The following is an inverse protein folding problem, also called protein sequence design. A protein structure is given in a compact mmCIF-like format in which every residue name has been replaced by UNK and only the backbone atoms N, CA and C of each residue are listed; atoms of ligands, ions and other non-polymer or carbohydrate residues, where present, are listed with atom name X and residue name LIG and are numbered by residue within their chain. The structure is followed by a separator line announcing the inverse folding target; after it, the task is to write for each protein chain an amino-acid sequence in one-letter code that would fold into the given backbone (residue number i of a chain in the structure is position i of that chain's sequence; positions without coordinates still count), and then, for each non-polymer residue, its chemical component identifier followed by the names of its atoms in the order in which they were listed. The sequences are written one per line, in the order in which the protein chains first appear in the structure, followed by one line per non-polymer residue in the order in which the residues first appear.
data_IF_745031312151
#
_entry.id   IF_745031312151
#
_cell.length_a   1.000
_cell.length_b   1.000
_cell.length_c   1.000
_cell.angle_alpha   90.00
_cell.angle_beta   90.00
_cell.angle_gamma   90.00
#
_symmetry.space_group_name_H-M   'P 1'
#
loop_
_entity.id
_entity.type
_entity.pdbx_description
1 polymer ?
#
# COMPACT_ATOMS: atom_id res chain seq x y z
N UNK A 1 0.35 -28.52 14.88
CA UNK A 1 1.80 -27.36 14.66
C UNK A 1 1.53 -27.74 16.73
N UNK A 2 2.66 -28.17 17.20
CA UNK A 2 3.11 -28.19 18.87
C UNK A 2 2.40 -27.34 19.32
N UNK A 3 1.87 -27.07 20.77
CA UNK A 3 1.80 -25.97 21.70
C UNK A 3 3.06 -24.78 21.47
N UNK A 4 3.98 -25.27 21.75
CA UNK A 4 5.32 -24.55 21.78
C UNK A 4 5.55 -23.53 20.56
N UNK A 5 5.17 -24.06 19.65
CA UNK A 5 5.00 -23.21 17.74
C UNK A 5 4.01 -22.49 17.90
N UNK A 6 2.97 -22.60 18.09
CA UNK A 6 1.34 -21.63 18.38
C UNK A 6 1.61 -20.70 18.91
N UNK A 7 2.24 -20.86 20.24
CA UNK A 7 2.75 -19.48 21.35
C UNK A 7 3.69 -18.84 20.23
N UNK A 8 4.66 -19.49 20.00
CA UNK A 8 5.92 -18.30 18.91
C UNK A 8 5.05 -17.85 17.86
N UNK A 9 4.30 -18.34 17.47
CA UNK A 9 3.29 -17.74 15.92
C UNK A 9 2.43 -16.95 16.51
N UNK A 10 1.89 -16.98 16.87
CA UNK A 10 1.29 -15.93 18.21
C UNK A 10 1.91 -14.46 18.49
N UNK A 11 2.62 -14.65 19.45
CA UNK A 11 3.54 -13.57 19.50
C UNK A 11 4.00 -12.69 18.56
N UNK A 12 4.46 -13.40 17.68
CA UNK A 12 5.34 -12.82 16.62
C UNK A 12 4.56 -12.17 15.39
N UNK A 13 3.00 -11.82 15.29
CA UNK A 13 2.01 -11.86 14.68
C UNK A 13 1.41 -10.57 15.95
N UNK A 14 1.66 -10.42 16.97
CA UNK A 14 0.93 -9.34 18.09
C UNK A 14 2.34 -8.33 17.59
N UNK A 15 3.57 -9.26 17.72
CA UNK A 15 4.31 -8.27 17.46
C UNK A 15 4.44 -7.33 16.09
N UNK A 16 4.40 -8.22 15.50
CA UNK A 16 4.59 -7.33 13.80
C UNK A 16 3.45 -6.11 13.56
N UNK A 17 1.80 -6.67 13.94
CA UNK A 17 0.88 -5.91 14.26
C UNK A 17 1.13 -4.64 14.97
N UNK A 18 1.70 -4.50 16.07
CA UNK A 18 1.71 -3.52 16.98
C UNK A 18 3.39 -2.48 16.60
N UNK A 19 4.39 -3.23 16.03
CA UNK A 19 5.35 -2.42 14.97
C UNK A 19 4.44 -1.73 13.92
N UNK A 20 4.05 -2.11 12.98
CA UNK A 20 3.38 -1.66 12.28
C UNK A 20 2.04 -0.22 12.41
N UNK A 21 1.55 -0.69 13.18
CA UNK A 21 0.81 0.75 14.22
C UNK A 21 1.61 1.44 14.71
N UNK A 22 3.20 1.18 15.19
CA UNK A 22 4.30 2.38 15.34
C UNK A 22 4.15 3.07 14.44
N UNK A 23 5.16 2.35 13.03
CA UNK A 23 5.84 2.84 12.48
C UNK A 23 4.84 3.04 11.03
N UNK A 24 4.09 4.22 10.83
CA UNK A 24 2.99 4.19 9.82
C UNK A 24 4.20 4.92 8.95
N UNK A 25 3.81 4.07 7.86
CA UNK A 25 4.65 4.50 6.37
C UNK A 25 4.28 5.71 5.55
N UNK A 26 3.88 7.37 6.51
CA UNK A 26 3.79 8.00 6.19
C UNK A 26 4.60 8.59 4.96
N UNK A 27 5.54 8.28 4.74
CA UNK A 27 6.22 8.50 3.39
C UNK A 27 5.91 8.15 2.16
N UNK A 28 5.63 9.11 0.97
CA UNK A 28 5.24 8.61 -0.33
C UNK A 28 6.61 7.77 -0.62
N UNK A 29 6.06 6.63 -1.10
CA UNK A 29 7.23 5.58 -1.20
C UNK A 29 8.31 6.03 -2.72
N UNK A 30 9.63 6.38 -2.69
CA UNK A 30 10.48 6.88 -3.42
C UNK A 30 11.00 5.53 -4.44
N UNK A 31 9.91 6.68 -5.83
CA UNK A 31 9.92 5.93 -7.26
C UNK A 31 10.72 6.68 -7.98
N UNK A 32 11.48 5.89 -8.66
CA UNK A 32 12.90 7.03 -9.74
C UNK A 32 11.67 7.49 -10.50
N UNK A 33 12.65 8.27 -10.90
CA UNK A 33 12.08 9.40 -12.32
C UNK A 33 11.60 8.67 -13.51
N UNK A 34 11.78 7.31 -13.79
CA UNK A 34 11.40 6.29 -15.16
C UNK A 34 9.66 5.63 -14.38
N UNK A 35 10.08 5.76 -12.87
CA UNK A 35 8.95 5.34 -12.45
C UNK A 35 7.75 6.42 -12.46
N UNK A 36 8.15 7.09 -11.84
CA UNK A 36 6.88 8.28 -11.72
C UNK A 36 6.59 8.88 -13.48
N UNK A 37 7.28 8.69 -13.99
CA UNK A 37 6.30 9.33 -15.25
C UNK A 37 6.04 8.47 -16.33
N UNK A 38 5.79 7.16 -15.74
CA UNK A 38 4.96 5.51 -16.04
C UNK A 38 3.74 6.00 -15.21
N UNK A 39 3.59 6.50 -13.92
CA UNK A 39 2.42 6.55 -13.36
C UNK A 39 1.57 7.99 -13.90
N UNK A 40 2.35 8.81 -13.83
CA UNK A 40 1.70 9.84 -14.65
C UNK A 40 1.41 9.58 -16.24
N UNK A 41 1.88 8.58 -17.03
CA UNK A 41 1.20 8.50 -18.17
C UNK A 41 0.08 7.33 -17.95
N UNK A 42 -0.03 6.40 -16.87
CA UNK A 42 -1.29 6.16 -16.52
C UNK A 42 -2.29 6.46 -15.55
N UNK A 43 -1.52 7.60 -15.11
CA UNK A 43 -3.02 8.59 -14.57
C UNK A 43 -3.55 9.45 -15.59
N UNK A 44 -2.88 10.09 -16.74
CA UNK A 44 -3.30 10.80 -17.67
C UNK A 44 -3.95 9.86 -18.55
N UNK A 45 -3.56 8.80 -19.27
CA UNK A 45 -4.77 7.65 -19.86
C UNK A 45 -5.97 7.50 -19.25
N UNK A 46 -5.93 7.27 -17.76
CA UNK A 46 -7.06 6.97 -16.91
C UNK A 46 -7.69 8.30 -16.70
N UNK A 47 -7.56 9.28 -17.02
CA UNK A 47 -8.44 10.77 -16.85
C UNK A 47 -9.06 11.26 -17.96
N UNK A 48 -8.37 10.39 -19.10
CA UNK A 48 -9.06 10.49 -20.67
C UNK A 48 -9.76 9.75 -20.96
N UNK A 49 -10.30 8.56 -20.48
CA UNK A 49 -10.82 7.28 -20.29
C UNK A 49 -12.33 7.89 -19.42
N UNK A 50 -12.25 8.76 -18.31
CA UNK A 50 -13.32 8.61 -17.73
C UNK A 50 -14.90 10.18 -19.07
N UNK A 51 -15.55 9.64 -19.36
CA UNK A 51 -16.32 10.43 -19.63
C UNK A 51 -17.45 11.23 -18.79
N UNK A 52 -17.46 12.31 -19.22
CA UNK A 52 -18.27 13.19 -18.74
C UNK A 52 -19.67 13.20 -18.53
N UNK A 53 -20.10 12.70 -17.37
CA UNK A 53 -21.22 12.74 -16.96
C UNK A 53 -21.86 13.42 -16.01
N UNK A 54 -21.67 14.88 -15.70
CA UNK A 54 -22.10 15.76 -14.90
C UNK A 54 -23.22 17.02 -15.50
N UNK A 55 -24.20 15.91 -16.01
CA UNK A 55 -25.67 16.66 -16.04
C UNK A 55 -26.89 15.93 -15.50
N UNK A 56 -27.52 16.24 -14.37
CA UNK A 56 -29.18 16.15 -14.47
C UNK A 56 -28.97 16.85 -12.91
#
# INVERSE_FOLDING_TARGET
MNRKKKVKSTLKAQLKRANAKKNPKNKPKYISKAERAKLEQEQLEQEQSAPEQLEH
#
